data_IF_877118818269
#
_entry.id   IF_877118818269
#
_cell.length_a   1.000
_cell.length_b   1.000
_cell.length_c   1.000
_cell.angle_alpha   90.00
_cell.angle_beta   90.00
_cell.angle_gamma   90.00
#
_symmetry.space_group_name_H-M   'P 1'
#
loop_
_entity.id
_entity.type
_entity.pdbx_description
1 polymer ?
#
# COMPACT_ATOMS: atom_id res chain seq x y z
N UNK A 1 3.19 1.15 12.65
CA UNK A 1 2.18 1.89 11.83
C UNK A 1 1.05 1.20 11.94
N UNK A 2 -0.14 2.64 12.40
CA UNK A 2 -1.48 2.33 13.15
C UNK A 2 -2.23 2.00 11.59
N UNK A 3 -2.96 1.08 11.42
CA UNK A 3 -3.72 0.86 9.90
C UNK A 3 -4.28 1.87 9.25
N UNK A 4 -4.57 2.80 10.48
CA UNK A 4 -5.07 4.40 10.16
C UNK A 4 -4.53 5.09 9.44
N UNK A 5 -2.89 5.28 9.59
CA UNK A 5 -1.95 5.69 8.82
C UNK A 5 -2.11 5.50 7.42
N UNK A 6 -1.79 4.06 7.01
CA UNK A 6 -2.43 3.60 5.65
C UNK A 6 -3.68 4.13 4.93
N UNK A 7 -4.42 4.34 5.57
CA UNK A 7 -5.91 4.98 5.51
C UNK A 7 -5.91 6.62 4.64
N UNK A 8 -5.28 7.11 4.93
CA UNK A 8 -4.57 8.88 5.05
C UNK A 8 -3.85 8.43 3.59
N UNK A 9 -2.95 7.55 3.55
CA UNK A 9 -1.64 8.23 2.53
C UNK A 9 -2.61 7.34 1.20
N UNK A 10 -3.48 6.79 1.02
CA UNK A 10 -4.27 6.09 0.15
C UNK A 10 -4.96 7.06 -0.68
N UNK A 11 -5.35 8.59 -0.46
CA UNK A 11 -5.76 9.60 -1.08
C UNK A 11 -4.64 9.98 -2.11
N UNK A 12 -3.25 9.84 -1.59
CA UNK A 12 -2.33 10.68 -2.40
C UNK A 12 -1.98 9.18 -3.21
N UNK A 13 -2.37 8.23 -3.58
CA UNK A 13 -1.92 7.24 -4.43
C UNK A 13 -3.22 6.97 -5.17
N UNK A 14 -2.51 6.88 -6.41
CA UNK A 14 -3.57 6.53 -7.73
C UNK A 14 -2.54 4.99 -8.50
N UNK A 15 -3.97 3.34 -8.87
CA UNK A 15 -3.30 2.62 -9.38
C UNK A 15 -3.25 2.99 -10.29
N UNK A 16 -1.99 2.57 -10.93
CA UNK A 16 -2.06 2.77 -12.87
C UNK A 16 -2.06 1.28 -13.01
N UNK A 17 -1.46 0.24 -12.50
CA UNK A 17 -1.98 -1.04 -12.82
C UNK A 17 -1.81 -2.15 -11.67
N UNK A 18 -2.84 -3.19 -11.86
CA UNK A 18 -2.76 -3.87 -10.73
C UNK A 18 -3.14 -5.49 -11.52
N UNK A 19 -2.14 -6.30 -11.26
CA UNK A 19 -2.21 -7.85 -11.55
C UNK A 19 -2.01 -8.14 -10.16
N UNK A 20 -2.67 -9.80 -10.35
CA UNK A 20 -2.49 -10.51 -8.77
C UNK A 20 -1.07 -10.87 -8.92
N UNK A 21 -0.64 -10.56 -7.41
CA UNK A 21 0.90 -10.28 -7.09
C UNK A 21 1.60 -9.44 -7.53
N UNK A 22 1.25 -8.44 -8.11
CA UNK A 22 1.62 -6.81 -8.49
C UNK A 22 0.90 -5.76 -8.68
N UNK A 23 0.90 -5.18 -8.05
CA UNK A 23 0.55 -3.66 -7.65
C UNK A 23 1.51 -2.29 -8.31
N UNK A 24 1.14 -1.43 -9.24
CA UNK A 24 2.05 -0.05 -9.07
C UNK A 24 1.14 0.56 -9.13
N UNK A 25 1.63 1.90 -8.52
CA UNK A 25 0.46 2.72 -7.50
C UNK A 25 1.49 4.34 -8.29
N UNK A 26 0.71 5.23 -8.78
CA UNK A 26 1.55 6.41 -8.67
C UNK A 26 0.90 7.28 -7.42
N UNK A 27 2.18 7.98 -7.24
CA UNK A 27 2.12 9.10 -5.82
C UNK A 27 1.98 10.56 -6.07
N UNK A 28 1.46 11.54 -5.45
CA UNK A 28 1.23 13.03 -5.86
C UNK A 28 2.84 13.36 -5.30
N UNK A 29 3.12 14.60 -6.01
CA UNK A 29 4.62 15.12 -5.61
C UNK A 29 4.24 15.87 -4.11
N UNK A 30 3.32 16.23 -3.91
CA UNK A 30 3.00 16.80 -2.77
C UNK A 30 3.34 15.56 -1.85
N UNK A 31 3.30 14.62 -1.72
CA UNK A 31 3.92 13.41 -0.24
C UNK A 31 5.29 13.41 -0.45
N UNK A 32 6.26 13.70 -1.83
CA UNK A 32 7.86 13.34 -1.43
C UNK A 32 8.38 14.45 -1.13
N UNK A 33 7.68 15.73 -0.91
CA UNK A 33 8.30 16.85 0.09
C UNK A 33 7.86 16.60 1.64
N UNK A 34 6.99 15.51 2.04
CA UNK A 34 6.69 15.24 3.42
C UNK A 34 7.88 14.61 4.15
N UNK A 35 8.26 14.45 5.44
CA UNK A 35 9.10 14.46 6.03
C UNK A 35 9.02 12.54 6.64
N UNK A 36 7.67 12.75 6.89
CA UNK A 36 7.06 11.49 7.55
C UNK A 36 7.10 10.37 6.85
N UNK A 37 6.84 11.05 5.22
CA UNK A 37 7.33 10.00 3.68
C UNK A 37 9.07 9.68 3.77
N UNK A 38 9.97 10.42 3.94
CA UNK A 38 11.18 10.51 3.77
C UNK A 38 12.00 8.82 4.91
N UNK A 39 11.38 9.27 6.14
CA UNK A 39 11.15 8.30 7.26
C UNK A 39 10.78 6.85 6.99
N UNK A 40 9.30 7.25 6.65
CA UNK A 40 8.75 5.72 5.96
C UNK A 40 10.05 5.10 5.35
N UNK A 41 10.81 5.27 4.15
CA UNK A 41 11.51 4.99 3.47
C UNK A 41 13.01 4.79 3.76
N UNK A 42 13.08 5.45 5.22
CA UNK A 42 14.35 4.90 6.17
C UNK A 42 14.23 4.29 7.33
N UNK A 43 12.74 3.73 7.63
CA UNK A 43 12.60 3.25 8.76
C UNK A 43 12.45 1.62 9.06
N UNK A 44 12.41 1.18 7.63
CA UNK A 44 11.22 -0.23 7.70
C UNK A 44 12.43 -1.05 6.61
N UNK A 45 13.60 -1.69 7.73
CA UNK A 45 14.29 -3.19 6.77
C UNK A 45 13.07 -4.28 6.55
N UNK A 46 12.13 -4.23 7.09
CA UNK A 46 11.34 -5.74 7.01
C UNK A 46 10.33 -5.07 6.49
N UNK A 47 9.97 -6.12 5.30
CA UNK A 47 8.58 -5.77 4.56
C UNK A 47 6.81 -6.27 5.13
N UNK A 48 6.42 -6.12 5.41
CA UNK A 48 4.90 -6.33 6.05
C UNK A 48 4.95 -7.89 5.25
N UNK A 49 4.11 -8.53 6.48
CA UNK A 49 4.33 -10.16 5.67
C UNK A 49 2.76 -10.34 4.67
N UNK A 50 3.27 -10.99 3.59
CA UNK A 50 2.55 -11.14 2.25
C UNK A 50 3.19 -9.94 1.26
N UNK A 51 4.08 -9.36 1.64
CA UNK A 51 5.17 -8.32 0.99
C UNK A 51 6.01 -8.66 0.51
N UNK A 52 6.27 -9.18 -0.72
CA UNK A 52 7.74 -9.84 -1.46
C UNK A 52 8.34 -8.44 -2.00
N UNK A 53 8.50 -7.33 -2.25
CA UNK A 53 9.35 -5.92 -2.68
C UNK A 53 8.59 -4.81 -2.76
N UNK A 54 9.42 -4.12 -2.27
CA UNK A 54 8.82 -2.99 -2.76
C UNK A 54 9.87 -1.84 -3.58
N UNK A 55 9.58 -0.84 -4.09
CA UNK A 55 10.10 -0.40 -5.44
C UNK A 55 9.77 0.90 -5.97
N UNK A 56 10.68 2.09 -5.12
CA UNK A 56 10.00 3.26 -5.37
C UNK A 56 11.08 4.15 -6.10
N UNK A 57 10.56 4.42 -7.78
CA UNK A 57 10.90 5.09 -8.49
C UNK A 57 10.46 6.94 -7.97
N UNK A 58 10.59 7.67 -7.33
CA UNK A 58 10.71 9.18 -7.20
C UNK A 58 10.71 10.17 -8.32
N UNK A 59 11.62 9.71 -9.16
CA UNK A 59 12.12 10.37 -10.40
C UNK A 59 10.28 10.37 -11.07
N UNK A 60 10.02 8.80 -11.23
CA UNK A 60 8.81 8.66 -11.93
C UNK A 60 7.44 8.68 -10.91
N UNK A 61 7.44 9.10 -10.07
CA UNK A 61 6.18 9.15 -9.01
C UNK A 61 5.94 8.05 -8.41
N UNK A 62 6.27 6.77 -9.13
CA UNK A 62 5.76 5.53 -8.73
C UNK A 62 6.52 4.46 -7.87
N UNK A 63 5.28 3.41 -7.61
CA UNK A 63 6.17 2.70 -6.51
C UNK A 63 5.30 1.44 -7.10
N UNK A 64 6.25 0.54 -6.81
CA UNK A 64 5.89 -0.99 -7.49
C UNK A 64 6.01 -1.98 -6.15
N UNK A 65 5.01 -2.75 -5.55
CA UNK A 65 4.80 -3.59 -4.73
C UNK A 65 4.73 -4.84 -5.12
N UNK A 66 5.14 -5.86 -5.22
CA UNK A 66 5.59 -7.16 -5.55
C UNK A 66 4.70 -7.81 -4.05
N UNK A 67 3.52 -8.96 -4.48
CA UNK A 67 3.01 -9.41 -2.96
C UNK A 67 2.72 -10.78 -3.14
N UNK A 68 2.15 -11.43 -2.30
CA UNK A 68 1.94 -13.16 -2.39
C UNK A 68 -0.17 -12.93 -2.47
N UNK A 69 -0.39 -13.05 -3.61
CA UNK A 69 -1.82 -13.08 -3.58
C UNK A 69 -2.79 -13.88 -2.91
N UNK A 70 -1.87 -15.23 -2.68
CA UNK A 70 -3.06 -16.13 -1.51
C UNK A 70 -2.97 -15.39 -0.68
N UNK A 71 -2.10 -15.20 0.31
CA UNK A 71 -2.08 -13.91 1.39
C UNK A 71 -2.37 -12.45 1.42
N UNK A 72 -2.44 -12.25 0.25
CA UNK A 72 -3.24 -10.35 0.41
C UNK A 72 -3.45 -11.02 -0.84
N UNK A 73 -4.97 -11.08 -0.90
CA UNK A 73 -6.29 -10.94 -1.92
C UNK A 73 -6.41 -9.41 -2.52
N UNK A 74 -6.36 -10.07 -4.45
CA UNK A 74 -6.19 -9.00 -5.16
C UNK A 74 -7.13 -8.15 -4.98
N UNK A 75 -8.15 -9.13 -4.66
CA UNK A 75 -9.34 -7.44 -4.56
C UNK A 75 -9.72 -6.87 -3.17
N UNK A 76 -9.36 -7.09 -2.05
CA UNK A 76 -9.35 -6.69 -1.14
C UNK A 76 -8.07 -5.36 -1.05
N UNK A 77 -7.13 -5.88 -2.00
CA UNK A 77 -5.96 -4.79 -2.33
C UNK A 77 -6.68 -3.73 -3.21
N UNK A 78 -7.61 -3.94 -4.24
CA UNK A 78 -8.28 -3.06 -5.20
C UNK A 78 -9.02 -2.07 -4.07
N UNK A 79 -10.05 -2.59 -3.42
CA UNK A 79 -10.97 -1.89 -2.95
C UNK A 79 -10.08 -1.26 -1.84
N UNK A 80 -9.52 -1.54 -0.88
CA UNK A 80 -8.21 -0.59 -0.39
C UNK A 80 -8.06 0.74 -1.16
N UNK A 81 -7.67 1.07 -2.49
CA UNK A 81 -7.46 2.25 -2.75
C UNK A 81 -8.78 2.52 -3.37
N UNK A 82 -9.74 1.88 -3.72
CA UNK A 82 -10.99 2.14 -4.64
C UNK A 82 -12.16 2.60 -3.88
N UNK A 83 -12.11 1.67 -2.44
CA UNK A 83 -13.56 1.86 -1.29
C UNK A 83 -13.71 2.75 -0.79
N UNK A 84 -15.23 3.22 -0.57
CA UNK A 84 -15.42 4.41 0.70
C UNK A 84 -14.37 4.14 1.86
N UNK A 85 -14.72 5.18 2.71
CA UNK A 85 -13.90 4.77 3.99
C UNK A 85 -14.76 3.79 4.76
N UNK A 86 -15.88 3.68 4.86
CA UNK A 86 -16.56 2.39 5.38
C UNK A 86 -15.58 0.80 4.96
N UNK A 87 -15.35 0.78 4.00
CA UNK A 87 -15.46 -0.04 3.20
C UNK A 87 -13.61 -0.21 3.78
N UNK A 88 -13.08 0.50 3.26
CA UNK A 88 -11.88 0.39 3.53
C UNK A 88 -11.24 0.19 5.32
N UNK A 89 -12.24 0.21 6.02
CA UNK A 89 -11.62 0.25 7.26
C UNK A 89 -12.04 -1.44 7.70
N UNK A 90 -12.85 -1.73 6.95
CA UNK A 90 -13.23 -3.43 6.74
C UNK A 90 -12.35 -4.36 5.99
N UNK A 91 -12.12 -3.87 4.81
CA UNK A 91 -10.94 -4.29 4.31
C UNK A 91 -9.63 -4.09 4.87
N UNK A 92 -8.87 -3.32 5.71
CA UNK A 92 -7.86 -3.17 6.60
C UNK A 92 -7.90 -4.37 7.55
N UNK A 93 -9.48 -4.44 8.29
CA UNK A 93 -9.59 -5.71 9.01
C UNK A 93 -9.29 -7.03 8.60
N UNK A 94 -9.80 -7.22 7.44
CA UNK A 94 -9.65 -8.40 6.80
C UNK A 94 -8.72 -8.66 6.47
N UNK A 95 -7.79 -7.77 5.91
CA UNK A 95 -6.27 -8.38 5.64
C UNK A 95 -4.86 -8.38 7.33
N UNK A 96 -5.92 -7.47 8.34
CA UNK A 96 -5.03 -7.67 9.31
C UNK A 96 -5.13 -9.37 9.52
N UNK A 97 -6.10 -9.88 9.72
CA UNK A 97 -6.39 -11.13 10.02
C UNK A 97 -6.08 -11.75 9.37
N UNK A 98 -5.90 -11.75 7.63
CA UNK A 98 -5.02 -12.88 6.88
C UNK A 98 -3.88 -12.90 7.00
N UNK A 99 -3.44 -11.90 7.93
CA UNK A 99 -1.82 -11.45 8.09
C UNK A 99 -1.31 -12.04 9.12
N UNK A 100 -2.05 -12.69 10.22
CA UNK A 100 -1.67 -12.31 11.54
C UNK A 100 -1.34 -14.29 11.83
N UNK A 101 -2.41 -14.97 11.24
CA UNK A 101 -2.51 -16.46 11.03
C UNK A 101 -1.42 -16.72 10.16
#
# INVERSE_FOLDING_TARGET
MQLSDLAGLRHYLTIKHHIPGRIRLFFSPALVSRPEVRELTASHSELPPGVLSVRVNVMALSVIIEYDPERVAPALLNELFTGNEDRVVDVLRELHERLTV
#
